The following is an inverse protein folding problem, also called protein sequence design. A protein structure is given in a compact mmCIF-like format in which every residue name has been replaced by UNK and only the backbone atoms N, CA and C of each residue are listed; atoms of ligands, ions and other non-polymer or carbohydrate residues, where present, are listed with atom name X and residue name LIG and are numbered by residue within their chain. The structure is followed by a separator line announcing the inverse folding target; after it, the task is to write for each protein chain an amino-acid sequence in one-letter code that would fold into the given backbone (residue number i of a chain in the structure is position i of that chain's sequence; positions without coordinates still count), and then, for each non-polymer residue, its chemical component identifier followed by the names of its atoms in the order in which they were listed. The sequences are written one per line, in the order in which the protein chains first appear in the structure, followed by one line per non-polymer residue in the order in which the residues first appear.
data_IF_006934319422
#
_entry.id   IF_006934319422
#
_cell.length_a   1.000
_cell.length_b   1.000
_cell.length_c   1.000
_cell.angle_alpha   90.00
_cell.angle_beta   90.00
_cell.angle_gamma   90.00
#
_symmetry.space_group_name_H-M   'P 1'
#
loop_
_entity.id
_entity.type
_entity.pdbx_description
1 polymer ?
#
# COMPACT_ATOMS: atom_id res chain seq x y z
N UNK A 1 -3.14 24.76 14.10
CA UNK A 1 -2.32 23.95 12.74
C UNK A 1 -3.45 23.43 11.47
N UNK A 2 -3.77 24.13 10.47
CA UNK A 2 -4.69 23.62 9.40
C UNK A 2 -4.26 23.06 8.54
N UNK A 3 -5.37 21.60 8.83
CA UNK A 3 -5.23 20.21 8.30
C UNK A 3 -5.90 20.27 6.99
N UNK A 4 -6.45 21.31 6.55
CA UNK A 4 -7.40 21.62 5.44
C UNK A 4 -6.17 21.96 4.15
N UNK A 5 -4.97 22.61 4.60
CA UNK A 5 -3.56 22.87 3.81
C UNK A 5 -2.87 21.22 3.66
N UNK A 6 -2.76 20.34 4.31
CA UNK A 6 -2.42 19.53 4.26
C UNK A 6 -2.91 18.23 3.01
N UNK A 7 -4.45 18.33 2.98
CA UNK A 7 -5.93 17.70 2.30
C UNK A 7 -5.27 18.12 1.11
N UNK A 8 -5.10 19.63 0.46
CA UNK A 8 -4.86 20.23 -0.54
C UNK A 8 -3.60 19.69 -0.92
N UNK A 9 -2.65 20.14 -0.76
CA UNK A 9 -1.43 19.29 -0.72
C UNK A 9 -1.29 17.65 -1.83
N UNK A 10 -1.92 17.23 -0.88
CA UNK A 10 -2.23 15.34 -1.34
C UNK A 10 -3.05 15.44 -2.37
N UNK A 11 -3.79 16.20 -2.18
CA UNK A 11 -4.93 16.46 -3.68
C UNK A 11 -4.09 16.96 -5.01
N UNK A 12 -3.70 17.51 -4.65
CA UNK A 12 -2.62 18.59 -6.28
C UNK A 12 -1.74 16.99 -6.31
N UNK A 13 -0.71 16.39 -5.16
CA UNK A 13 -0.20 15.67 -6.12
C UNK A 13 -1.01 14.36 -6.83
N UNK A 14 -1.96 13.71 -6.12
CA UNK A 14 -2.70 12.66 -6.35
C UNK A 14 -3.33 13.32 -7.99
N UNK A 15 -3.91 14.50 -7.95
CA UNK A 15 -3.63 14.52 -9.45
C UNK A 15 -2.52 15.11 -10.24
N UNK A 16 -1.64 15.26 -10.26
CA UNK A 16 -0.07 14.92 -10.95
C UNK A 16 0.35 13.59 -10.69
N UNK A 17 0.05 12.55 -9.73
CA UNK A 17 0.16 11.24 -9.95
C UNK A 17 -0.58 10.12 -11.29
N UNK A 18 -1.79 11.06 -11.06
CA UNK A 18 -2.85 10.45 -12.36
C UNK A 18 -2.66 11.17 -13.90
N UNK A 19 -2.23 12.56 -13.68
CA UNK A 19 -2.69 13.10 -14.93
C UNK A 19 -1.14 13.40 -15.68
N UNK A 20 0.27 13.29 -14.91
CA UNK A 20 1.38 13.85 -15.23
C UNK A 20 1.20 15.29 -15.44
N UNK A 21 0.33 16.15 -14.78
CA UNK A 21 0.25 17.71 -15.17
C UNK A 21 -0.44 18.38 -13.63
N UNK A 22 -0.03 19.41 -13.74
CA UNK A 22 -0.33 20.00 -12.22
C UNK A 22 -2.02 20.99 -12.37
N UNK A 23 -2.70 20.74 -11.86
CA UNK A 23 -4.08 20.98 -11.63
C UNK A 23 -3.62 22.59 -11.88
N UNK A 24 -3.49 23.61 -11.81
CA UNK A 24 -2.80 24.65 -11.67
C UNK A 24 -1.91 25.68 -12.40
N UNK A 25 -1.98 24.58 -13.36
CA UNK A 25 -0.63 25.08 -14.19
C UNK A 25 -1.15 26.33 -15.23
N UNK A 26 -0.21 27.53 -14.92
CA UNK A 26 0.00 28.46 -15.75
C UNK A 26 1.62 28.99 -16.21
N UNK A 27 1.46 29.93 -17.03
CA UNK A 27 2.99 30.29 -17.90
C UNK A 27 3.57 31.48 -16.70
N UNK A 28 2.90 31.53 -15.52
CA UNK A 28 3.53 32.84 -14.73
C UNK A 28 2.85 32.17 -12.98
N UNK A 29 4.01 31.87 -12.46
CA UNK A 29 3.82 32.21 -10.71
C UNK A 29 2.60 32.69 -10.47
N UNK A 30 2.28 34.03 -10.47
CA UNK A 30 1.01 35.34 -10.34
C UNK A 30 -0.18 34.48 -10.83
N UNK A 31 -0.45 33.85 -12.33
CA UNK A 31 -1.18 33.17 -12.95
C UNK A 31 -1.96 31.66 -12.23
N UNK A 32 -0.37 30.65 -11.88
CA UNK A 32 -0.92 29.64 -11.17
C UNK A 32 -1.76 30.06 -9.71
N UNK A 33 -1.31 31.32 -8.59
CA UNK A 33 -1.72 31.69 -7.29
C UNK A 33 -3.55 31.58 -7.71
N UNK A 34 -3.56 32.96 -9.17
CA UNK A 34 -4.87 33.29 -8.62
C UNK A 34 -6.04 32.17 -9.78
N UNK A 35 -5.27 31.32 -10.33
CA UNK A 35 -5.87 29.78 -10.53
C UNK A 35 -6.71 29.08 -8.77
N UNK A 36 -5.49 28.71 -8.17
CA UNK A 36 -5.42 28.73 -6.92
C UNK A 36 -6.99 29.06 -6.19
N UNK A 37 -6.15 30.96 -6.02
CA UNK A 37 -7.43 31.68 -5.54
C UNK A 37 -9.26 31.41 -5.97
N UNK A 38 -9.14 31.32 -7.13
CA UNK A 38 -10.35 31.22 -8.27
C UNK A 38 -11.17 30.01 -7.99
N UNK A 39 -10.27 28.27 -7.29
CA UNK A 39 -10.80 27.26 -7.70
C UNK A 39 -10.49 27.00 -8.79
N UNK A 40 -9.94 27.36 -9.98
CA UNK A 40 -10.23 27.01 -11.62
C UNK A 40 -8.77 25.50 -11.75
N UNK A 41 -9.22 24.96 -10.98
CA UNK A 41 -8.26 23.42 -11.95
C UNK A 41 -8.82 22.50 -12.97
N UNK A 42 -7.61 22.71 -13.48
CA UNK A 42 -7.84 21.67 -14.42
C UNK A 42 -8.81 20.38 -13.97
N UNK A 43 -9.52 19.78 -15.29
CA UNK A 43 -10.54 18.80 -14.57
C UNK A 43 -9.58 17.39 -14.67
N UNK A 44 -9.96 16.53 -14.21
CA UNK A 44 -9.55 15.10 -14.45
C UNK A 44 -10.51 14.18 -15.51
N UNK A 45 -9.63 13.45 -16.34
CA UNK A 45 -9.74 12.99 -17.78
C UNK A 45 -10.92 11.95 -17.31
N UNK A 46 -11.85 11.27 -18.35
CA UNK A 46 -12.19 10.79 -18.02
C UNK A 46 -12.37 8.99 -17.79
N UNK A 47 -11.68 8.63 -17.90
CA UNK A 47 -10.45 7.60 -17.54
C UNK A 47 -10.34 6.92 -16.15
N UNK A 48 -10.23 8.32 -14.93
CA UNK A 48 -10.25 8.70 -13.45
C UNK A 48 -11.92 7.87 -12.84
N UNK A 49 -11.73 6.69 -12.35
CA UNK A 49 -13.22 6.55 -11.61
C UNK A 49 -13.62 7.62 -10.98
N UNK A 50 -15.48 7.85 -11.37
CA UNK A 50 -15.70 9.29 -10.59
C UNK A 50 -15.81 9.50 -9.66
N UNK A 51 -16.00 8.27 -8.76
CA UNK A 51 -15.46 8.62 -7.12
C UNK A 51 -14.21 9.32 -6.91
N UNK A 52 -13.42 9.04 -7.21
CA UNK A 52 -11.82 9.15 -7.26
C UNK A 52 -11.80 10.65 -7.81
N UNK A 53 -12.29 11.03 -8.90
CA UNK A 53 -12.62 12.09 -9.35
C UNK A 53 -13.21 13.19 -8.63
N UNK A 54 -14.08 12.79 -7.52
CA UNK A 54 -15.12 13.48 -7.14
C UNK A 54 -14.12 13.91 -6.08
N UNK A 55 -13.34 13.04 -5.36
CA UNK A 55 -12.61 12.89 -4.33
C UNK A 55 -11.56 13.99 -4.52
N UNK A 56 -11.13 13.64 -5.20
CA UNK A 56 -9.72 14.77 -5.17
C UNK A 56 -10.51 16.18 -6.16
N UNK A 57 -11.36 16.34 -6.35
CA UNK A 57 -12.26 17.54 -7.19
C UNK A 57 -12.24 18.26 -5.44
N UNK A 58 -12.63 17.51 -4.44
CA UNK A 58 -13.12 18.21 -2.97
C UNK A 58 -11.93 18.89 -2.34
N UNK A 59 -10.97 17.72 -2.59
CA UNK A 59 -9.71 17.71 -1.53
C UNK A 59 -9.14 19.43 -2.41
N UNK A 60 -8.84 19.32 -3.34
CA UNK A 60 -7.97 20.81 -4.15
C UNK A 60 -9.01 22.09 -4.05
N UNK A 61 -10.08 22.01 -3.60
CA UNK A 61 -11.16 22.63 -3.48
C UNK A 61 -10.82 24.51 -3.04
N UNK A 62 -10.90 25.80 -3.45
CA UNK A 62 -10.36 26.99 -2.88
C UNK A 62 -10.78 27.08 -1.85
N UNK A 63 -12.03 26.41 -1.43
CA UNK A 63 -12.66 26.80 0.03
C UNK A 63 -12.61 25.65 0.50
N UNK A 64 -11.57 26.30 2.30
CA UNK A 64 -11.16 25.45 2.86
C UNK A 64 -12.03 24.50 3.81
N UNK A 65 -13.37 25.25 4.01
CA UNK A 65 -14.41 24.54 4.72
C UNK A 65 -15.03 23.49 3.79
N UNK A 66 -14.77 23.15 2.78
CA UNK A 66 -15.64 22.19 1.94
C UNK A 66 -14.27 21.37 1.63
N UNK A 67 -13.35 21.17 1.65
CA UNK A 67 -12.26 20.04 2.00
C UNK A 67 -12.47 18.86 2.65
N UNK A 68 -12.77 17.88 2.43
CA UNK A 68 -12.89 16.76 3.24
C UNK A 68 -12.01 16.78 4.27
N UNK A 69 -12.31 15.96 5.53
CA UNK A 69 -11.44 15.42 6.39
C UNK A 69 -10.84 14.36 6.34
N UNK A 70 -9.72 14.14 7.11
CA UNK A 70 -8.87 12.76 6.46
C UNK A 70 -9.69 11.75 6.51
N UNK A 71 -10.23 11.69 7.97
CA UNK A 71 -11.40 10.89 8.34
C UNK A 71 -12.51 10.37 7.11
N UNK A 72 -12.77 11.25 6.43
CA UNK A 72 -13.72 10.88 5.34
C UNK A 72 -13.33 10.95 4.01
N UNK A 73 -12.10 10.73 4.12
CA UNK A 73 -10.85 10.35 2.88
C UNK A 73 -10.99 8.89 3.12
N UNK A 74 -10.40 8.48 4.49
CA UNK A 74 -10.55 7.18 4.73
C UNK A 74 -11.55 5.93 4.69
N UNK A 75 -12.71 6.89 4.60
CA UNK A 75 -13.94 6.08 5.06
C UNK A 75 -14.51 6.06 3.46
N UNK A 76 -14.04 7.14 2.29
CA UNK A 76 -13.96 6.58 0.77
C UNK A 76 -13.62 4.96 0.45
N UNK A 77 -14.40 4.03 -0.14
CA UNK A 77 -14.37 2.68 -0.30
C UNK A 77 -13.37 2.26 -1.17
N UNK A 78 -13.19 3.29 -2.74
CA UNK A 78 -11.79 2.98 -3.11
C UNK A 78 -10.38 3.45 -2.35
N UNK A 79 -10.27 4.26 -1.45
CA UNK A 79 -9.07 4.28 -0.51
C UNK A 79 -8.76 3.36 0.17
N UNK A 80 -10.06 3.02 1.15
CA UNK A 80 -9.91 1.99 1.73
C UNK A 80 -9.40 0.33 0.87
N UNK A 81 -10.25 0.14 0.12
CA UNK A 81 -10.19 -1.43 -1.26
C UNK A 81 -8.17 -1.41 -1.39
N UNK A 82 -8.09 0.05 -1.77
CA UNK A 82 -6.91 0.11 -2.08
C UNK A 82 -5.41 -0.01 -1.11
N UNK A 83 -5.96 0.65 0.75
CA UNK A 83 -4.75 0.66 1.39
C UNK A 83 -4.80 -0.94 1.68
N UNK A 84 -5.50 -1.51 1.65
CA UNK A 84 -6.23 -3.27 2.43
C UNK A 84 -5.33 -3.92 1.19
N UNK A 85 -5.29 -3.66 -0.04
CA UNK A 85 -4.47 -4.43 -0.94
C UNK A 85 -3.46 -4.22 -1.02
N UNK A 86 -2.53 -3.40 -0.66
CA UNK A 86 -1.14 -2.78 -0.19
C UNK A 86 -0.40 -3.55 0.89
N UNK A 87 -1.56 -3.33 1.78
CA UNK A 87 -0.55 -4.15 3.06
C UNK A 87 -0.88 -5.99 2.79
N UNK A 88 -1.83 -6.78 1.99
CA UNK A 88 -1.88 -8.00 1.67
C UNK A 88 -0.64 -8.19 0.94
N UNK A 89 -0.50 -7.21 -0.35
CA UNK A 89 0.38 -7.50 -0.81
C UNK A 89 2.07 -7.28 -0.35
N UNK A 90 1.86 -6.55 1.08
CA UNK A 90 3.72 -6.23 1.64
C UNK A 90 3.96 -7.58 2.64
N UNK A 91 2.39 -7.83 3.47
CA UNK A 91 2.44 -9.28 3.79
C UNK A 91 2.64 -10.36 2.69
N UNK A 92 2.30 -10.86 1.58
CA UNK A 92 2.57 -11.87 0.74
C UNK A 92 4.12 -11.88 0.19
N UNK A 93 4.80 -11.00 0.33
CA UNK A 93 6.13 -10.50 -0.32
C UNK A 93 7.16 -10.88 0.83
N UNK A 94 6.64 -10.46 2.31
CA UNK A 94 7.65 -11.12 3.65
C UNK A 94 7.16 -12.70 3.39
N UNK A 95 6.11 -12.86 3.66
CA UNK A 95 5.72 -14.23 3.63
C UNK A 95 7.04 -15.27 2.67
N UNK A 96 6.92 -14.59 1.28
CA UNK A 96 7.81 -15.42 0.24
C UNK A 96 9.32 -15.40 0.61
N UNK A 97 9.62 -14.23 0.96
CA UNK A 97 10.98 -14.00 1.74
C UNK A 97 11.90 -14.63 2.38
N UNK A 98 10.75 -15.18 3.78
CA UNK A 98 10.86 -15.87 4.24
C UNK A 98 10.86 -17.18 4.26
N UNK A 99 10.16 -17.92 3.49
CA UNK A 99 10.06 -18.80 2.84
C UNK A 99 11.48 -19.47 1.69
N UNK A 100 11.44 -18.36 1.06
CA UNK A 100 12.77 -18.39 -0.27
C UNK A 100 14.24 -18.92 1.15
N UNK A 101 14.31 -17.58 2.22
CA UNK A 101 15.29 -17.68 2.77
C UNK A 101 15.72 -19.02 3.80
N UNK A 102 14.37 -19.78 4.22
CA UNK A 102 14.40 -21.07 4.78
C UNK A 102 14.68 -21.81 3.84
N UNK A 103 14.56 -21.79 2.82
CA UNK A 103 14.73 -23.15 1.70
C UNK A 103 16.17 -22.91 1.29
N UNK A 104 16.72 -21.39 1.25
CA UNK A 104 18.35 -21.00 0.84
C UNK A 104 18.90 -22.32 2.13
N UNK A 105 18.47 -21.85 3.39
CA UNK A 105 19.36 -22.27 4.94
C UNK A 105 19.56 -24.39 4.71
N UNK A 106 18.05 -24.67 3.93
CA UNK A 106 17.84 -26.03 4.06
C UNK A 106 18.57 -26.48 3.08
N UNK A 107 19.03 -25.59 1.86
CA UNK A 107 20.00 -26.36 0.47
C UNK A 107 21.60 -26.20 0.73
N UNK A 108 21.90 -25.07 2.01
CA UNK A 108 23.13 -24.89 2.41
C UNK A 108 23.73 -25.83 3.59
N UNK A 109 22.50 -26.30 3.92
CA UNK A 109 22.95 -28.15 4.87
C UNK A 109 23.53 -28.96 4.15
N UNK A 110 24.75 -29.39 4.87
CA UNK A 110 25.35 -30.56 4.18
C UNK A 110 25.04 -31.90 4.10
N UNK A 111 25.06 -32.76 3.77
CA UNK A 111 24.31 -33.72 3.68
C UNK A 111 24.53 -35.07 4.64
N UNK A 112 25.69 -34.59 5.02
CA UNK A 112 26.44 -35.50 5.90
C UNK A 112 25.59 -35.44 7.49
N UNK A 113 24.61 -34.37 7.59
CA UNK A 113 23.82 -34.31 8.38
C UNK A 113 22.31 -35.27 8.51
N UNK A 114 22.17 -35.44 7.41
CA UNK A 114 20.67 -35.89 7.09
C UNK A 114 20.53 -37.72 7.04
N UNK A 115 21.78 -38.18 7.33
CA UNK A 115 21.79 -39.40 7.64
C UNK A 115 21.84 -39.92 9.12
N UNK A 116 21.94 -39.19 10.31
CA UNK A 116 22.51 -40.01 11.95
C UNK A 116 21.10 -39.71 12.78
N UNK A 117 19.89 -39.79 11.97
CA UNK A 117 18.81 -40.09 12.86
C UNK A 117 17.81 -41.00 12.48
N UNK A 118 18.05 -42.21 12.02
CA UNK A 118 17.67 -43.47 11.49
C UNK A 118 18.36 -44.40 11.70
N UNK A 119 18.64 -45.09 12.93
CA UNK A 119 19.01 -46.80 13.26
C UNK A 119 18.97 -47.43 14.47
N UNK A 120 18.65 -46.00 16.00
CA UNK A 120 18.95 -46.90 17.13
C UNK A 120 18.05 -46.76 17.91
N UNK A 121 16.73 -46.45 17.67
CA UNK A 121 15.62 -46.26 18.31
C UNK A 121 14.41 -47.69 17.65
N UNK A 122 14.58 -48.26 16.96
CA UNK A 122 13.70 -49.24 16.94
C UNK A 122 13.70 -50.80 17.17
N UNK A 123 14.97 -51.60 17.88
CA UNK A 123 15.85 -52.49 18.49
C UNK A 123 15.23 -52.69 19.70
N UNK A 124 15.16 -51.74 20.54
CA UNK A 124 14.64 -51.86 22.27
C UNK A 124 13.58 -51.84 22.52
N UNK A 125 12.70 -51.73 21.31
CA UNK A 125 11.14 -51.27 21.29
C UNK A 125 10.81 -53.26 21.82
N UNK A 126 11.22 -53.96 20.35
CA UNK A 126 10.59 -54.99 20.45
C UNK A 126 11.82 -56.40 21.56
N UNK A 127 12.10 -55.66 22.28
CA UNK A 127 12.96 -56.48 23.65
C UNK A 127 12.10 -57.04 24.54
N UNK A 128 11.27 -55.71 24.64
CA UNK A 128 10.07 -55.72 25.74
C UNK A 128 8.54 -56.71 25.86
N UNK A 129 8.58 -57.20 25.11
CA UNK A 129 6.86 -57.73 24.71
C UNK A 129 6.96 -59.40 24.74
N UNK A 130 8.32 -60.01 25.21
CA UNK A 130 8.57 -61.39 25.63
C UNK A 130 9.23 -61.41 26.60
N UNK A 131 8.81 -61.03 27.95
CA UNK A 131 9.06 -61.24 28.80
C UNK A 131 7.85 -60.90 29.88
N UNK A 132 6.43 -60.43 29.85
CA UNK A 132 5.41 -60.42 30.57
C UNK A 132 4.35 -61.68 29.89
#
# INVERSE_FOLDING_TARGET
MDFGTDVFAVGVVLFELLTGRHPFEADTIEGAIEKIRQGDAQKLPTWVPFDLNQLISKMINSDYIKRPTTLDIMKNQTVKASIQQYYEKEKSKEEKREKEQQAIVLTALKPSDKICIDRRSTIDYQRNEKQS
#
